data_IF_184868965649
#
_entry.id   IF_184868965649
#
_cell.length_a   1.000
_cell.length_b   1.000
_cell.length_c   1.000
_cell.angle_alpha   90.00
_cell.angle_beta   90.00
_cell.angle_gamma   90.00
#
_symmetry.space_group_name_H-M   'P 1'
#
loop_
_entity.id
_entity.type
_entity.pdbx_description
1 polymer ?
#
# COMPACT_ATOMS: atom_id res chain seq x y z
N UNK A 1 -7.66 65.80 -52.77
CA UNK A 1 -8.23 64.37 -52.59
C UNK A 1 -7.95 64.07 -51.19
N UNK A 2 -8.43 63.83 -50.11
CA UNK A 2 -7.74 63.43 -49.19
C UNK A 2 -8.85 62.09 -48.52
N UNK A 3 -7.98 60.95 -48.80
CA UNK A 3 -8.49 59.63 -48.23
C UNK A 3 -9.17 59.25 -47.14
N UNK A 4 -10.45 58.85 -47.06
CA UNK A 4 -11.50 58.57 -45.87
C UNK A 4 -10.61 57.51 -45.14
N UNK A 5 -10.72 57.85 -44.04
CA UNK A 5 -9.94 56.56 -43.28
C UNK A 5 -11.17 55.18 -42.97
N UNK A 6 -10.49 54.15 -43.15
CA UNK A 6 -11.33 53.05 -43.09
C UNK A 6 -11.09 52.16 -41.55
N UNK A 7 -12.65 52.92 -41.30
CA UNK A 7 -12.99 52.20 -40.10
C UNK A 7 -12.82 50.60 -39.97
N UNK A 8 -11.81 49.90 -38.87
CA UNK A 8 -11.87 48.63 -38.85
C UNK A 8 -13.31 47.82 -38.43
N UNK A 9 -13.89 46.61 -39.42
CA UNK A 9 -15.12 46.45 -38.56
C UNK A 9 -14.94 45.26 -37.38
N UNK A 10 -16.28 45.83 -36.57
CA UNK A 10 -15.72 45.74 -35.19
C UNK A 10 -16.27 44.05 -34.86
N UNK A 11 -16.47 43.77 -36.12
CA UNK A 11 -16.25 41.79 -36.05
C UNK A 11 -15.01 41.34 -35.98
N UNK A 12 -13.96 42.16 -37.03
CA UNK A 12 -12.45 41.96 -37.35
C UNK A 12 -11.87 42.01 -35.68
N UNK A 13 -12.49 42.39 -34.75
CA UNK A 13 -11.72 42.78 -33.45
C UNK A 13 -11.81 42.11 -32.24
N UNK A 14 -13.46 41.11 -32.59
CA UNK A 14 -13.90 40.34 -31.70
C UNK A 14 -12.96 38.86 -32.40
N UNK A 15 -13.18 38.65 -33.35
CA UNK A 15 -12.23 37.89 -33.77
C UNK A 15 -11.12 37.34 -33.35
N UNK A 16 -9.94 38.80 -33.73
CA UNK A 16 -8.88 38.70 -32.65
C UNK A 16 -8.91 37.98 -31.38
N UNK A 17 -9.76 39.16 -31.02
CA UNK A 17 -9.73 38.33 -29.74
C UNK A 17 -9.73 37.20 -29.18
N UNK A 18 -11.16 36.64 -29.64
CA UNK A 18 -11.24 35.23 -29.31
C UNK A 18 -9.93 34.40 -29.96
N UNK A 19 -9.11 34.85 -30.90
CA UNK A 19 -8.27 34.14 -31.21
C UNK A 19 -6.66 33.88 -30.68
N UNK A 20 -6.75 35.16 -29.88
CA UNK A 20 -5.84 35.11 -28.76
C UNK A 20 -6.48 34.61 -27.29
N UNK A 21 -7.04 34.86 -26.74
CA UNK A 21 -8.05 33.80 -26.34
C UNK A 21 -7.76 32.32 -26.45
N UNK A 22 -8.01 31.84 -27.29
CA UNK A 22 -7.68 30.12 -27.58
C UNK A 22 -6.49 30.02 -27.65
N UNK A 23 -5.41 30.81 -28.12
CA UNK A 23 -3.95 30.89 -28.46
C UNK A 23 -3.34 30.75 -26.88
N UNK A 24 -3.66 31.39 -25.81
CA UNK A 24 -3.25 31.29 -24.22
C UNK A 24 -3.70 30.51 -23.52
N UNK A 25 -5.07 29.90 -23.84
CA UNK A 25 -5.70 28.56 -23.29
C UNK A 25 -4.58 27.72 -22.71
N UNK A 26 -3.73 26.71 -23.43
CA UNK A 26 -2.89 26.16 -23.00
C UNK A 26 -2.34 26.53 -22.50
N UNK A 27 -1.72 27.56 -22.19
CA UNK A 27 -0.43 28.04 -21.13
C UNK A 27 -1.40 28.48 -20.21
N UNK A 28 -2.48 29.07 -19.95
CA UNK A 28 -3.32 29.40 -18.67
C UNK A 28 -3.63 28.07 -17.99
N UNK A 29 -4.18 27.09 -18.79
CA UNK A 29 -4.25 25.69 -18.09
C UNK A 29 -2.96 25.25 -17.66
N UNK A 30 -1.91 24.87 -17.96
CA UNK A 30 -0.44 24.75 -17.13
C UNK A 30 -0.27 25.80 -15.92
N UNK A 31 -0.03 27.31 -16.23
CA UNK A 31 -0.18 28.38 -15.40
C UNK A 31 -1.15 28.14 -14.03
N UNK A 32 -2.42 27.96 -14.07
CA UNK A 32 -3.41 27.62 -12.94
C UNK A 32 -3.16 26.34 -12.14
N UNK A 33 -2.13 25.10 -12.62
CA UNK A 33 -2.05 24.24 -11.74
C UNK A 33 -0.86 24.29 -10.64
N UNK A 34 0.01 25.41 -10.98
CA UNK A 34 1.64 25.35 -10.14
C UNK A 34 1.79 27.15 -9.93
N UNK A 35 0.60 27.67 -8.96
CA UNK A 35 1.42 28.78 -7.88
C UNK A 35 1.01 28.28 -6.30
N UNK A 36 2.10 28.15 -5.54
CA UNK A 36 2.52 28.47 -4.23
C UNK A 36 0.90 27.09 -3.38
N UNK A 37 1.32 25.87 -3.56
CA UNK A 37 1.30 25.01 -2.46
C UNK A 37 1.69 24.78 -1.74
N UNK A 38 1.53 24.91 -0.82
CA UNK A 38 2.50 24.58 0.69
C UNK A 38 2.65 23.23 0.77
N UNK A 39 4.22 22.49 1.25
CA UNK A 39 4.17 20.97 1.12
C UNK A 39 2.59 20.59 2.38
N UNK A 40 2.41 20.97 3.29
CA UNK A 40 0.86 20.44 4.03
C UNK A 40 -0.30 20.01 3.16
N UNK A 41 -0.09 20.96 2.15
CA UNK A 41 -1.86 20.61 0.90
C UNK A 41 -1.55 19.58 0.00
N UNK A 42 -0.11 18.90 -0.18
CA UNK A 42 0.34 18.16 -1.20
C UNK A 42 0.11 16.66 -0.40
N UNK A 43 0.32 16.37 0.72
CA UNK A 43 0.04 15.12 1.63
C UNK A 43 -1.52 15.04 1.88
N UNK A 44 -2.10 16.63 1.95
CA UNK A 44 -3.81 15.87 2.03
C UNK A 44 -4.66 15.76 0.78
N UNK A 45 -3.77 15.60 -0.20
CA UNK A 45 -4.47 15.49 -1.34
C UNK A 45 -3.94 13.68 -1.87
N UNK A 46 -2.73 13.15 -1.35
CA UNK A 46 -2.36 11.94 -1.34
C UNK A 46 -2.69 11.03 -0.53
N UNK A 47 -3.20 11.53 0.58
CA UNK A 47 -4.16 10.60 1.50
C UNK A 47 -5.58 10.07 1.09
N UNK A 48 -6.09 10.57 -0.07
CA UNK A 48 -7.45 10.65 -0.55
C UNK A 48 -7.08 9.45 -1.36
N UNK A 49 -6.36 9.00 -1.47
CA UNK A 49 -6.27 7.77 -3.18
C UNK A 49 -5.36 6.68 -2.35
N UNK A 50 -4.67 7.11 -0.88
CA UNK A 50 -3.88 5.89 -0.54
C UNK A 50 -5.07 4.78 -0.49
N UNK A 51 -4.00 3.37 -0.34
CA UNK A 51 -4.52 2.14 0.11
C UNK A 51 -5.10 2.24 1.60
N UNK A 52 -6.36 2.31 1.63
CA UNK A 52 -6.37 2.71 2.94
C UNK A 52 -6.70 1.12 4.36
N UNK A 53 -6.03 0.47 3.88
CA UNK A 53 -5.67 -1.35 5.17
C UNK A 53 -4.52 -0.90 4.55
N UNK A 54 -3.46 -0.65 4.12
CA UNK A 54 -2.17 -0.37 4.49
C UNK A 54 -1.54 1.08 5.21
N UNK A 55 -1.97 1.99 4.45
CA UNK A 55 -2.30 3.41 5.33
C UNK A 55 -3.26 3.75 5.48
N UNK A 56 -3.84 3.42 6.79
CA UNK A 56 -5.33 3.76 7.08
C UNK A 56 -5.53 4.94 7.90
N UNK A 57 -6.44 5.64 8.39
CA UNK A 57 -7.10 6.71 8.75
C UNK A 57 -6.14 7.55 9.89
N UNK A 58 -5.38 7.05 10.63
CA UNK A 58 -4.55 7.59 11.48
C UNK A 58 -3.78 8.54 11.37
N UNK A 59 -3.40 8.01 9.71
CA UNK A 59 -2.54 9.13 8.90
C UNK A 59 -2.83 10.29 8.71
N UNK A 60 -3.78 10.64 8.81
CA UNK A 60 -4.76 12.25 8.47
C UNK A 60 -4.56 12.88 9.28
N UNK A 61 -4.17 12.54 10.68
CA UNK A 61 -4.36 13.26 12.36
C UNK A 61 -3.04 13.60 12.50
N UNK A 62 -2.71 14.78 11.68
CA UNK A 62 -1.86 16.06 12.15
C UNK A 62 -2.24 16.59 13.15
N UNK A 63 -3.18 15.67 14.26
CA UNK A 63 -3.93 16.39 15.58
C UNK A 63 -3.64 15.89 16.58
N UNK A 64 -2.37 16.33 17.17
CA UNK A 64 -1.75 15.81 18.38
C UNK A 64 -3.09 15.62 19.66
N UNK A 65 -4.31 15.91 19.79
CA UNK A 65 -5.52 16.14 20.13
C UNK A 65 -6.45 14.95 20.26
N UNK A 66 -6.28 14.21 21.12
CA UNK A 66 -7.15 13.16 22.14
C UNK A 66 -6.48 12.16 22.90
N UNK A 67 -6.51 12.13 23.99
CA UNK A 67 -6.22 11.08 25.08
C UNK A 67 -6.85 10.01 23.82
N UNK A 68 -7.52 9.66 22.95
CA UNK A 68 -8.20 8.34 22.44
C UNK A 68 -7.06 7.87 21.22
N UNK A 69 -5.98 8.38 20.66
CA UNK A 69 -5.23 8.04 20.23
C UNK A 69 -4.24 6.65 20.72
N UNK A 70 -4.17 6.45 22.45
CA UNK A 70 -3.46 5.74 22.69
C UNK A 70 -4.82 4.49 23.17
N UNK A 71 -5.68 4.54 22.59
CA UNK A 71 -6.63 3.32 22.52
C UNK A 71 -6.73 2.58 20.60
N UNK A 72 -6.06 3.15 19.71
CA UNK A 72 -6.51 2.62 18.34
C UNK A 72 -5.50 1.78 17.93
N UNK A 73 -5.83 0.37 17.98
CA UNK A 73 -4.70 -0.85 17.83
C UNK A 73 -4.71 -0.98 16.50
N UNK A 74 -3.56 -1.56 16.25
CA UNK A 74 -3.07 -2.16 15.04
C UNK A 74 -4.46 -2.81 14.41
N UNK A 75 -3.92 -2.53 12.56
CA UNK A 75 -4.91 -3.50 11.98
C UNK A 75 -4.52 -4.91 11.71
N UNK A 76 -5.24 -5.91 11.71
CA UNK A 76 -4.34 -7.28 12.00
C UNK A 76 -5.11 -8.17 10.55
N UNK A 77 -4.56 -8.67 9.91
CA UNK A 77 -4.53 -9.74 8.20
C UNK A 77 -4.20 -10.57 8.82
N UNK A 78 -4.84 -11.55 8.24
CA UNK A 78 -4.00 -13.33 8.19
C UNK A 78 -3.55 -13.28 6.37
N UNK A 79 -2.35 -13.83 6.43
CA UNK A 79 -1.54 -13.89 5.33
C UNK A 79 -3.09 -14.07 3.47
N UNK A 80 -3.86 -14.53 3.98
CA UNK A 80 -4.79 -14.97 2.93
C UNK A 80 -5.68 -13.60 2.84
N UNK A 81 -6.20 -12.99 3.51
CA UNK A 81 -6.75 -11.98 3.65
C UNK A 81 -5.65 -10.53 2.84
N UNK A 82 -4.60 -10.17 3.39
CA UNK A 82 -3.90 -9.23 2.78
C UNK A 82 -3.64 -9.64 1.45
N UNK A 83 -3.65 -10.93 0.93
CA UNK A 83 -3.63 -10.81 -0.62
C UNK A 83 -4.54 -11.03 -1.30
N UNK A 84 -5.60 -11.21 -0.31
CA UNK A 84 -6.91 -11.04 -1.46
C UNK A 84 -7.10 -9.63 -1.49
N UNK A 85 -7.28 -8.87 -0.75
CA UNK A 85 -7.05 -7.59 -0.41
C UNK A 85 -6.42 -7.41 -1.40
N UNK A 86 -5.19 -7.13 -1.81
CA UNK A 86 -3.69 -7.10 -2.85
C UNK A 86 -4.29 -7.17 -4.12
N UNK A 87 -4.86 -8.49 -4.31
CA UNK A 87 -4.67 -8.89 -5.85
C UNK A 87 -6.38 -9.28 -6.36
N UNK A 88 -7.63 -9.10 -5.51
CA UNK A 88 -8.25 -9.59 -5.45
C UNK A 88 -8.61 -8.52 -7.20
N UNK A 89 -9.27 -7.35 -7.33
CA UNK A 89 -9.22 -6.40 -8.14
C UNK A 89 -7.81 -5.49 -8.27
N UNK A 90 -7.51 -5.32 -9.56
CA UNK A 90 -6.90 -4.03 -9.93
C UNK A 90 -7.85 -3.12 -10.44
N UNK A 91 -7.34 -1.99 -9.24
CA UNK A 91 -7.70 -0.40 -9.76
C UNK A 91 -6.60 0.50 -9.74
N UNK A 92 -6.40 0.50 -10.70
CA UNK A 92 -5.70 1.95 -10.65
C UNK A 92 -5.59 2.77 -9.31
N UNK A 93 -6.39 3.43 -9.06
CA UNK A 93 -6.58 4.25 -7.90
C UNK A 93 -5.98 3.74 -6.73
N UNK A 94 -6.10 2.23 -6.54
CA UNK A 94 -5.39 1.68 -5.48
C UNK A 94 -3.51 1.30 -5.13
N UNK A 95 -3.00 1.13 -6.70
CA UNK A 95 -2.10 1.51 -7.38
C UNK A 95 -0.80 0.22 -6.24
N UNK A 96 -1.25 -0.94 -6.54
CA UNK A 96 -0.62 -2.04 -5.81
C UNK A 96 0.76 -2.33 -6.26
N UNK A 97 1.36 -1.59 -6.86
CA UNK A 97 2.79 -1.97 -7.32
C UNK A 97 3.36 -0.81 -7.17
N UNK A 98 2.71 0.35 -6.82
CA UNK A 98 3.12 1.79 -5.61
C UNK A 98 3.45 1.05 -4.29
N UNK A 99 3.21 0.62 -3.88
CA UNK A 99 2.80 -0.11 -2.47
C UNK A 99 4.46 -1.00 -2.28
N UNK A 100 5.16 -0.63 -1.56
CA UNK A 100 6.86 -1.21 -1.41
C UNK A 100 7.40 -1.39 -0.39
N UNK A 101 7.55 -2.20 -0.21
CA UNK A 101 8.55 -2.61 1.20
C UNK A 101 10.13 -2.19 0.91
N UNK A 102 10.44 -1.15 1.70
CA UNK A 102 11.81 -0.38 1.64
C UNK A 102 12.85 -1.02 2.54
N UNK A 103 12.21 -1.39 3.21
CA UNK A 103 13.13 -2.69 4.38
C UNK A 103 12.59 -3.63 5.09
N UNK A 104 13.11 -4.56 5.31
CA UNK A 104 12.80 -5.42 6.11
C UNK A 104 14.19 -6.25 7.59
N UNK A 105 13.50 -6.73 8.31
CA UNK A 105 14.29 -6.55 9.29
C UNK A 105 13.68 -8.00 10.38
N UNK A 106 14.65 -9.40 10.06
CA UNK A 106 14.30 -10.35 11.00
C UNK A 106 14.53 -10.07 12.59
N UNK A 107 13.97 -10.39 13.12
CA UNK A 107 14.15 -9.96 14.82
C UNK A 107 13.83 -11.06 15.32
N UNK A 108 14.61 -11.06 16.70
CA UNK A 108 14.22 -12.80 17.56
C UNK A 108 13.59 -11.64 19.09
N UNK A 109 12.34 -11.97 19.44
CA UNK A 109 12.08 -11.26 20.82
C UNK A 109 13.40 -11.65 21.97
N UNK A 110 13.72 -11.29 23.10
CA UNK A 110 14.80 -11.02 23.93
C UNK A 110 14.06 -11.87 25.26
N UNK A 111 12.78 -12.04 25.50
CA UNK A 111 12.23 -12.36 26.89
C UNK A 111 11.93 -13.88 26.15
N UNK A 112 11.34 -13.85 25.01
CA UNK A 112 10.94 -15.24 24.83
C UNK A 112 11.84 -15.69 23.55
N UNK A 113 12.67 -17.05 23.89
CA UNK A 113 13.52 -17.99 23.49
C UNK A 113 13.31 -18.42 21.86
N UNK A 114 12.16 -18.43 21.77
CA UNK A 114 11.78 -19.71 20.23
C UNK A 114 11.14 -17.88 19.46
N UNK A 115 10.62 -17.02 19.84
CA UNK A 115 9.56 -16.06 18.87
C UNK A 115 10.70 -15.21 18.35
N UNK A 116 10.84 -15.61 16.80
CA UNK A 116 10.94 -14.84 15.78
C UNK A 116 10.23 -14.35 15.01
N UNK A 117 10.05 -12.81 14.06
CA UNK A 117 9.35 -12.43 13.62
C UNK A 117 9.99 -11.37 12.62
N UNK A 118 9.62 -10.44 11.44
CA UNK A 118 9.76 -9.56 10.37
C UNK A 118 8.91 -8.62 10.74
N UNK A 119 9.65 -7.28 10.96
CA UNK A 119 9.29 -5.79 11.04
C UNK A 119 9.86 -5.60 9.63
N UNK A 120 8.46 -4.35 9.14
CA UNK A 120 8.63 -4.21 7.67
C UNK A 120 8.46 -2.78 7.88
N UNK A 121 9.36 -1.70 6.40
CA UNK A 121 8.90 -1.11 6.93
C UNK A 121 8.15 -0.99 4.89
N UNK A 122 7.01 0.20 4.68
CA UNK A 122 6.64 -0.12 4.02
C UNK A 122 6.07 1.65 3.04
N UNK A 123 6.21 1.71 1.96
CA UNK A 123 6.47 3.09 1.42
C UNK A 123 5.11 3.29 0.29
N UNK A 124 3.82 4.05 0.13
CA UNK A 124 3.61 4.33 -1.37
C UNK A 124 4.20 5.25 -2.35
N UNK A 125 5.16 4.81 -3.32
CA UNK A 125 5.98 5.21 -4.46
C UNK A 125 4.87 6.61 -4.75
N UNK A 126 3.80 6.56 -5.06
CA UNK A 126 2.91 7.83 -5.39
C UNK A 126 2.90 8.67 -4.71
N UNK A 127 2.88 8.66 -3.35
CA UNK A 127 2.95 9.55 -2.30
C UNK A 127 4.68 10.13 -1.62
N UNK A 128 5.93 10.46 -1.86
CA UNK A 128 6.12 10.11 -1.45
C UNK A 128 6.71 10.60 0.18
N UNK A 129 7.16 9.99 0.67
CA UNK A 129 7.21 9.97 2.57
C UNK A 129 5.85 9.32 3.35
N UNK A 130 4.80 9.07 2.52
CA UNK A 130 3.85 8.00 2.74
C UNK A 130 4.61 7.10 3.53
N UNK A 131 5.06 6.73 4.25
CA UNK A 131 5.37 5.55 4.92
C UNK A 131 4.41 4.86 6.30
N UNK A 132 4.59 3.41 5.92
CA UNK A 132 3.78 2.77 7.55
C UNK A 132 5.01 1.47 7.87
N UNK A 133 4.14 0.87 8.89
CA UNK A 133 5.91 0.05 9.44
C UNK A 133 4.37 -1.35 9.84
N UNK A 134 5.30 -2.48 9.63
CA UNK A 134 4.43 -3.57 9.53
C UNK A 134 4.54 -4.65 10.54
N UNK A 135 4.39 -5.61 10.73
CA UNK A 135 4.96 -7.12 12.00
C UNK A 135 4.27 -8.32 10.94
N UNK A 136 5.16 -9.26 11.14
CA UNK A 136 5.04 -10.07 10.16
C UNK A 136 4.86 -10.82 11.31
N UNK A 137 4.57 -12.14 12.04
CA UNK A 137 4.82 -12.75 12.86
C UNK A 137 3.76 -14.11 13.00
N UNK A 138 3.67 -14.94 13.57
CA UNK A 138 3.22 -16.39 13.89
C UNK A 138 2.85 -16.10 15.48
N UNK A 139 1.38 -16.04 16.19
CA UNK A 139 1.31 -15.97 17.65
C UNK A 139 0.49 -17.54 17.76
N UNK A 140 0.71 -17.13 19.15
CA UNK A 140 -0.94 -18.35 19.55
C UNK A 140 -1.59 -17.25 19.89
N UNK A 141 -3.26 -18.03 19.55
CA UNK A 141 -4.29 -17.26 20.13
C UNK A 141 -4.50 -16.87 21.27
N UNK A 142 -3.94 -15.94 21.72
CA UNK A 142 -4.01 -15.57 23.19
C UNK A 142 -5.98 -15.42 23.40
N UNK A 143 -6.85 -16.30 24.04
CA UNK A 143 -7.81 -16.10 24.20
C UNK A 143 -8.47 -14.97 24.41
N UNK A 144 -9.43 -14.19 24.06
CA UNK A 144 -10.21 -13.20 23.83
C UNK A 144 -10.81 -13.07 25.42
N UNK A 145 -9.71 -12.08 26.67
CA UNK A 145 -10.14 -11.86 27.82
C UNK A 145 -9.39 -12.64 28.85
N UNK A 146 -8.67 -12.58 29.59
CA UNK A 146 -8.61 -12.16 31.00
C UNK A 146 -10.00 -11.54 31.85
N UNK A 147 -10.51 -12.41 31.58
CA UNK A 147 -12.11 -11.85 32.34
C UNK A 147 -11.92 -12.37 34.11
N UNK A 148 -11.93 -11.89 34.70
CA UNK A 148 -11.50 -12.14 35.84
C UNK A 148 -12.62 -12.91 36.75
N UNK A 149 -13.32 -13.99 36.52
CA UNK A 149 -14.23 -14.86 37.83
C UNK A 149 -14.47 -15.97 36.88
N UNK A 150 -14.29 -16.86 38.39
CA UNK A 150 -15.21 -17.90 38.69
C UNK A 150 -15.55 -19.21 37.67
N UNK A 151 -14.86 -19.91 38.10
CA UNK A 151 -15.38 -21.66 37.85
C UNK A 151 -16.38 -22.20 37.00
N UNK A 152 -16.25 -22.66 35.82
CA UNK A 152 -16.78 -23.57 35.17
C UNK A 152 -15.87 -24.58 34.55
N UNK A 153 -16.13 -25.54 35.10
CA UNK A 153 -15.22 -27.36 34.45
C UNK A 153 -15.83 -27.78 33.66
N UNK A 154 -15.50 -27.42 32.80
CA UNK A 154 -15.04 -28.23 31.35
C UNK A 154 -14.32 -27.43 30.40
N UNK A 155 -12.68 -28.12 30.28
CA UNK A 155 -12.41 -27.81 29.24
C UNK A 155 -11.79 -28.51 28.33
N UNK A 156 -12.80 -28.33 27.36
CA UNK A 156 -12.39 -28.56 25.84
C UNK A 156 -11.70 -28.54 25.66
N UNK A 157 -10.61 -29.11 25.45
CA UNK A 157 -9.02 -29.08 24.52
C UNK A 157 -9.53 -27.85 23.30
N UNK A 158 -9.87 -26.97 23.34
CA UNK A 158 -9.42 -25.97 22.53
C UNK A 158 -7.82 -25.79 22.27
N UNK A 159 -7.56 -26.40 21.18
CA UNK A 159 -6.67 -26.43 20.16
C UNK A 159 -6.33 -25.52 20.21
N UNK A 160 -5.44 -24.36 20.91
CA UNK A 160 -4.98 -22.85 20.72
C UNK A 160 -4.04 -23.06 19.29
N UNK A 161 -4.66 -22.84 18.12
CA UNK A 161 -4.08 -22.59 16.87
C UNK A 161 -2.85 -21.44 17.09
N UNK A 162 -1.94 -22.00 16.28
CA UNK A 162 -1.23 -20.50 15.49
C UNK A 162 -1.76 -19.79 14.40
N UNK A 163 -1.87 -18.54 14.80
CA UNK A 163 -2.37 -17.40 13.89
C UNK A 163 -1.08 -16.57 13.26
N UNK A 164 -0.93 -16.76 12.07
CA UNK A 164 -0.10 -16.06 11.22
C UNK A 164 -0.81 -14.76 10.97
N UNK A 165 0.14 -13.33 11.60
CA UNK A 165 -1.08 -12.18 11.60
C UNK A 165 0.09 -11.21 10.32
N UNK A 166 -0.68 -10.30 9.48
CA UNK A 166 0.00 -8.90 9.34
C UNK A 166 -0.14 -8.04 10.15
N UNK A 167 0.48 -7.64 10.86
CA UNK A 167 -0.43 -6.14 12.31
C UNK A 167 0.17 -5.26 11.53
N UNK A 168 -0.20 -4.01 10.91
CA UNK A 168 -0.20 -2.73 10.27
C UNK A 168 -0.61 -1.70 11.22
N UNK A 169 0.39 -1.03 11.32
CA UNK A 169 0.47 0.43 12.23
C UNK A 169 -0.54 1.44 11.96
N UNK A 170 -1.36 1.56 12.94
CA UNK A 170 -2.46 2.89 12.85
C UNK A 170 -2.28 4.31 12.52
N UNK A 171 -1.09 4.05 12.66
CA UNK A 171 -0.57 5.75 12.41
C UNK A 171 0.62 6.17 11.88
N UNK A 172 1.61 4.99 11.54
CA UNK A 172 2.70 4.79 11.12
C UNK A 172 3.97 5.27 12.22
N UNK A 173 3.49 4.78 13.54
CA UNK A 173 4.33 4.83 14.79
C UNK A 173 5.32 3.79 14.82
N UNK A 174 6.43 3.01 15.00
CA UNK A 174 6.79 1.65 14.49
C UNK A 174 6.99 1.50 16.32
N UNK A 175 6.95 2.20 17.50
CA UNK A 175 7.56 2.19 18.58
C UNK A 175 6.15 1.36 19.02
N UNK A 176 4.96 1.81 18.92
CA UNK A 176 3.91 1.81 19.18
C UNK A 176 3.12 0.87 18.91
N UNK A 177 3.15 0.18 17.34
CA UNK A 177 3.07 -0.98 16.88
C UNK A 177 3.67 -1.93 17.92
N UNK A 178 4.77 -1.82 18.04
CA UNK A 178 5.53 -3.13 18.60
C UNK A 178 5.12 -3.25 20.38
N UNK A 179 4.91 -2.19 20.57
CA UNK A 179 4.42 -2.13 21.79
C UNK A 179 2.96 -2.96 21.93
N UNK A 180 2.09 -2.88 21.25
CA UNK A 180 0.61 -3.07 21.07
C UNK A 180 0.98 -4.75 20.72
N UNK A 181 2.18 -5.24 20.28
CA UNK A 181 2.53 -6.61 19.70
C UNK A 181 3.09 -6.97 20.97
N UNK A 182 3.57 -6.46 21.77
CA UNK A 182 4.07 -7.10 22.83
C UNK A 182 5.49 -7.32 22.22
N UNK A 183 6.38 -7.05 21.15
CA UNK A 183 7.30 -6.90 20.60
C UNK A 183 8.64 -5.79 20.48
N UNK A 184 8.57 -4.74 21.52
CA UNK A 184 9.06 -3.84 22.03
C UNK A 184 10.63 -4.06 21.95
N UNK A 185 10.73 -5.42 23.55
CA UNK A 185 11.94 -5.93 23.92
C UNK A 185 13.01 -7.00 22.57
N UNK A 186 12.98 -6.57 21.79
CA UNK A 186 13.93 -7.04 20.47
C UNK A 186 14.98 -6.90 20.34
N UNK A 187 16.01 -8.25 19.45
CA UNK A 187 17.35 -7.74 18.90
C UNK A 187 16.63 -8.12 17.12
N UNK A 188 17.26 -7.42 16.16
CA UNK A 188 17.30 -7.49 14.88
C UNK A 188 18.70 -7.79 14.55
N UNK A 189 18.42 -9.19 14.05
CA UNK A 189 19.27 -10.44 13.92
C UNK A 189 19.91 -10.37 12.55
N UNK A 190 19.37 -9.75 11.35
CA UNK A 190 19.06 -9.45 10.29
C UNK A 190 18.60 -8.00 9.29
N UNK A 191 18.81 -7.20 8.50
CA UNK A 191 18.24 -6.15 7.98
C UNK A 191 18.53 -6.40 6.46
N UNK A 192 17.11 -6.24 5.34
CA UNK A 192 17.48 -5.85 4.10
C UNK A 192 16.99 -4.43 3.82
N UNK A 193 18.15 -4.13 3.02
CA UNK A 193 17.04 -2.11 2.59
C UNK A 193 17.22 -2.96 1.05
N UNK A 194 16.15 -2.59 0.32
CA UNK A 194 15.80 -3.29 -0.91
C UNK A 194 16.55 -1.62 -1.88
N UNK A 195 16.79 -1.85 -2.94
CA UNK A 195 17.07 -0.87 -3.72
C UNK A 195 15.48 0.23 -4.27
N UNK A 196 15.75 1.13 -4.87
CA UNK A 196 14.50 1.90 -5.21
C UNK A 196 14.15 1.32 -6.93
N UNK A 197 15.01 0.68 -6.96
CA UNK A 197 14.84 0.12 -8.77
C UNK A 197 14.08 -1.33 -8.84
N UNK A 198 14.88 -1.73 -7.70
CA UNK A 198 14.36 -3.15 -7.63
C UNK A 198 13.75 -3.81 -6.50
N UNK A 199 12.79 -3.07 -5.99
CA UNK A 199 11.68 -2.35 -4.71
C UNK A 199 11.21 -4.14 -4.69
N UNK A 200 10.83 -5.14 -3.07
CA UNK A 200 9.89 -5.72 -3.06
C UNK A 200 8.45 -4.86 -2.74
N UNK A 201 7.51 -6.21 -4.28
CA UNK A 201 6.20 -5.29 -3.99
C UNK A 201 5.51 -6.04 -2.95
N UNK A 202 4.54 -5.00 -2.04
CA UNK A 202 3.61 -5.92 -0.82
C UNK A 202 3.28 -6.55 -0.77
N UNK A 203 2.17 -6.88 -2.38
CA UNK A 203 1.21 -8.35 -3.09
C UNK A 203 2.42 -9.13 -2.73
N UNK A 204 3.68 -9.53 -3.66
CA UNK A 204 4.65 -10.54 -3.63
C UNK A 204 5.26 -11.16 -2.68
N UNK A 205 5.12 -10.11 -1.21
CA UNK A 205 5.34 -10.50 0.19
C UNK A 205 3.97 -10.74 0.80
N UNK A 206 3.38 -11.05 -0.08
CA UNK A 206 1.57 -11.68 0.86
C UNK A 206 1.44 -12.71 -0.07
N UNK A 207 1.68 -12.86 -1.08
CA UNK A 207 1.43 -14.03 -1.85
C UNK A 207 2.61 -15.03 -1.32
N UNK A 208 4.01 -14.78 -1.41
CA UNK A 208 4.77 -15.71 -0.05
C UNK A 208 4.53 -16.08 0.84
N UNK A 209 3.78 -15.38 1.62
CA UNK A 209 3.38 -15.33 3.10
C UNK A 209 2.10 -16.02 3.10
N UNK A 210 1.43 -16.21 2.29
CA UNK A 210 0.39 -16.80 2.12
C UNK A 210 0.40 -18.33 2.12
N UNK A 211 1.49 -18.49 0.84
CA UNK A 211 2.13 -19.75 0.56
C UNK A 211 2.67 -20.72 1.57
N UNK A 212 3.58 -19.90 2.35
CA UNK A 212 4.20 -20.61 3.47
C UNK A 212 3.03 -20.78 4.51
N UNK A 213 2.09 -19.65 4.82
CA UNK A 213 1.08 -19.69 5.88
C UNK A 213 0.49 -21.30 5.46
N UNK A 214 0.12 -21.60 4.29
CA UNK A 214 -0.77 -22.68 3.92
C UNK A 214 -0.17 -23.66 3.71
N UNK A 215 1.15 -23.95 3.69
CA UNK A 215 1.87 -24.98 4.03
C UNK A 215 2.18 -26.00 4.68
N UNK A 216 1.82 -25.46 6.10
CA UNK A 216 1.77 -25.86 7.15
C UNK A 216 0.25 -25.42 8.22
N UNK A 217 -0.61 -25.63 7.89
CA UNK A 217 -1.80 -25.26 8.62
C UNK A 217 -2.05 -26.54 9.71
N UNK A 218 -1.27 -27.86 9.54
CA UNK A 218 -1.56 -28.72 10.59
C UNK A 218 -0.32 -29.22 11.49
N UNK A 219 0.46 -28.15 11.93
CA UNK A 219 1.94 -28.06 12.91
C UNK A 219 1.02 -27.92 14.28
N UNK A 220 1.51 -28.73 15.24
CA UNK A 220 1.51 -29.46 16.64
C UNK A 220 1.56 -28.13 17.34
N UNK A 221 0.94 -27.43 18.48
CA UNK A 221 1.10 -26.09 19.17
C UNK A 221 2.50 -26.34 20.13
N UNK A 222 2.82 -27.58 20.46
CA UNK A 222 4.32 -27.72 20.69
C UNK A 222 5.02 -27.38 19.98
N UNK A 223 5.07 -27.21 18.75
CA UNK A 223 6.15 -27.43 18.09
C UNK A 223 5.69 -25.96 16.87
N UNK A 224 4.97 -25.50 16.89
CA UNK A 224 4.19 -23.86 16.76
C UNK A 224 5.71 -22.52 16.55
N UNK A 225 6.56 -23.32 15.61
CA UNK A 225 7.74 -22.54 15.83
C UNK A 225 7.92 -21.12 14.60
N UNK A 226 7.01 -19.85 15.36
CA UNK A 226 7.08 -18.76 14.85
C UNK A 226 8.72 -18.27 13.75
N UNK A 227 9.87 -18.99 14.70
CA UNK A 227 11.02 -19.15 13.64
C UNK A 227 11.50 -19.82 12.59
N UNK A 228 10.38 -20.81 12.50
CA UNK A 228 10.34 -21.58 11.20
C UNK A 228 9.70 -21.21 9.93
N UNK A 229 8.52 -20.42 10.73
CA UNK A 229 6.90 -19.65 9.81
C UNK A 229 8.29 -18.29 9.28
N UNK A 230 8.88 -17.18 10.23
CA UNK A 230 9.42 -16.25 9.99
C UNK A 230 10.68 -16.76 8.88
N UNK A 231 11.28 -17.45 9.53
CA UNK A 231 12.37 -18.12 8.73
C UNK A 231 12.59 -18.70 7.24
N UNK A 232 11.65 -19.13 6.91
CA UNK A 232 11.49 -19.57 5.31
C UNK A 232 11.42 -18.30 4.98
N UNK A 233 10.24 -17.29 5.64
CA UNK A 233 9.77 -16.55 4.73
C UNK A 233 10.90 -15.11 4.19
N UNK A 234 12.12 -15.11 5.14
CA UNK A 234 12.92 -14.95 4.90
C UNK A 234 14.10 -15.14 4.05
N UNK A 235 14.02 -16.18 3.95
CA UNK A 235 14.96 -16.51 3.22
C UNK A 235 14.36 -16.59 1.54
N UNK A 236 13.67 -16.82 1.27
CA UNK A 236 12.33 -16.76 0.41
C UNK A 236 12.79 -15.04 -0.12
N UNK A 237 12.53 -14.10 0.67
CA UNK A 237 12.58 -12.80 0.47
C UNK A 237 14.28 -12.17 0.06
N UNK A 238 14.93 -13.34 0.59
CA UNK A 238 16.81 -13.45 0.25
C UNK A 238 16.80 -13.55 -1.19
N UNK A 239 16.13 -14.76 -1.57
CA UNK A 239 16.00 -15.33 -2.77
C UNK A 239 15.16 -14.35 -3.98
N UNK A 240 14.49 -13.72 -3.11
CA UNK A 240 13.44 -13.06 -4.43
C UNK A 240 14.26 -11.92 -4.63
N UNK A 241 15.42 -11.01 -4.00
CA UNK A 241 16.04 -10.07 -3.54
C UNK A 241 17.25 -9.61 -3.43
N UNK A 242 18.07 -10.96 -4.05
CA UNK A 242 19.70 -11.00 -4.39
C UNK A 242 20.16 -9.30 -4.21
N UNK A 243 19.59 -8.73 -4.64
CA UNK A 243 20.71 -7.67 -5.05
C UNK A 243 20.33 -6.26 -3.53
N UNK A 244 19.52 -6.68 -3.29
CA UNK A 244 19.26 -6.02 -1.75
C UNK A 244 20.38 -5.49 -0.77
N UNK A 245 20.28 -4.64 -0.26
CA UNK A 245 21.63 -4.42 0.74
C UNK A 245 21.31 -4.95 1.93
N UNK A 246 22.23 -6.03 2.15
CA UNK A 246 21.71 -7.40 3.61
C UNK A 246 23.01 -7.31 4.93
N UNK A 247 22.64 -7.22 6.05
CA UNK A 247 23.27 -6.95 6.93
C UNK A 247 23.44 -7.61 8.03
N UNK A 248 23.94 -8.19 8.72
CA UNK A 248 23.74 -9.55 9.49
C UNK A 248 24.51 -8.48 10.97
N UNK A 249 23.77 -9.00 12.02
CA UNK A 249 24.58 -8.96 13.72
C UNK A 249 25.03 -9.32 13.73
N UNK A 250 26.74 -8.99 14.08
CA UNK A 250 28.09 -9.39 14.70
C UNK A 250 27.87 -10.35 15.75
N UNK A 251 27.83 -11.99 15.50
CA UNK A 251 27.65 -12.82 17.09
C UNK A 251 26.60 -13.41 17.13
N UNK A 252 25.60 -13.26 16.05
CA UNK A 252 23.82 -13.61 16.19
C UNK A 252 23.87 -14.71 14.85
N UNK A 253 23.41 -15.46 15.42
CA UNK A 253 22.55 -16.68 14.48
C UNK A 253 21.07 -16.95 14.18
N UNK A 254 20.66 -16.76 13.43
CA UNK A 254 19.20 -17.41 13.56
C UNK A 254 19.19 -18.94 13.32
N UNK A 255 17.65 -18.97 14.37
CA UNK A 255 17.55 -20.33 14.31
C UNK A 255 18.35 -21.34 15.50
N UNK A 256 19.19 -20.26 16.28
CA UNK A 256 20.43 -20.80 17.28
C UNK A 256 19.32 -21.03 18.38
N UNK A 257 18.80 -22.04 18.97
CA UNK A 257 18.92 -22.81 20.04
C UNK A 257 19.89 -22.83 21.07
N UNK A 258 19.94 -22.24 22.09
CA UNK A 258 21.09 -22.91 23.24
C UNK A 258 22.11 -23.25 22.06
N UNK A 259 22.94 -22.70 21.83
CA UNK A 259 24.59 -22.91 21.59
C UNK A 259 24.75 -24.02 20.36
N UNK A 260 24.28 -24.92 20.17
CA UNK A 260 24.38 -26.29 19.74
C UNK A 260 23.57 -26.32 18.55
N UNK A 261 22.29 -26.24 18.28
CA UNK A 261 21.36 -26.84 17.61
C UNK A 261 21.00 -25.44 16.20
N UNK A 262 21.92 -25.50 15.15
CA UNK A 262 21.46 -24.62 13.95
C UNK A 262 20.46 -25.14 13.34
N UNK A 263 18.79 -24.31 13.08
CA UNK A 263 17.65 -25.09 12.86
C UNK A 263 18.03 -23.84 11.27
N UNK A 264 18.77 -24.62 10.81
CA UNK A 264 18.50 -24.00 8.74
C UNK A 264 17.18 -24.36 8.37
N UNK A 265 16.81 -23.29 7.63
CA UNK A 265 15.13 -24.01 6.61
C UNK A 265 15.47 -25.08 5.92
N UNK A 266 14.88 -26.11 5.76
CA UNK A 266 15.26 -27.03 4.77
C UNK A 266 15.31 -26.65 3.66
N UNK A 267 16.48 -27.04 2.84
CA UNK A 267 16.39 -26.38 1.39
C UNK A 267 15.32 -26.70 -0.04
N UNK A 268 15.28 -28.28 0.37
CA UNK A 268 13.90 -29.18 -0.45
C UNK A 268 12.68 -27.90 -0.10
N UNK A 269 12.19 -27.17 1.47
CA UNK A 269 11.25 -26.62 1.69
C UNK A 269 11.24 -25.67 0.83
N UNK A 270 12.47 -24.73 0.95
CA UNK A 270 12.53 -23.37 0.29
C UNK A 270 12.41 -23.25 -0.84
N UNK A 271 12.83 -24.48 -1.86
CA UNK A 271 12.65 -24.36 -3.07
C UNK A 271 11.17 -24.67 -3.72
N UNK A 272 10.78 -25.91 -2.91
CA UNK A 272 9.43 -25.98 -3.50
C UNK A 272 8.03 -24.80 -2.88
N UNK A 273 8.47 -24.15 -1.63
CA UNK A 273 7.82 -22.61 -1.32
C UNK A 273 8.02 -22.03 -2.53
N UNK A 274 9.51 -21.38 -2.91
CA UNK A 274 9.98 -20.36 -4.00
C UNK A 274 9.39 -20.90 -5.00
N UNK A 275 9.07 -21.85 -5.62
CA UNK A 275 8.61 -22.60 -7.40
C UNK A 275 7.26 -22.39 -7.31
N UNK A 276 6.74 -22.41 -6.17
CA UNK A 276 4.98 -22.34 -5.97
C UNK A 276 4.96 -20.51 -6.14
N UNK A 277 5.62 -20.14 -5.22
CA UNK A 277 5.17 -18.43 -4.97
C UNK A 277 5.78 -17.91 -6.65
N UNK A 278 6.90 -18.31 -7.32
CA UNK A 278 7.03 -17.94 -8.64
C UNK A 278 6.02 -17.79 -9.56
N UNK A 279 5.29 -19.15 -9.53
CA UNK A 279 4.65 -19.40 -10.27
C UNK A 279 3.69 -19.11 -10.12
N UNK A 280 2.73 -18.57 -9.02
CA UNK A 280 1.57 -17.54 -8.02
C UNK A 280 1.69 -16.00 -8.95
N UNK A 281 3.00 -15.45 -8.45
CA UNK A 281 3.39 -14.32 -9.23
C UNK A 281 2.75 -13.94 -10.53
N UNK A 282 3.92 -15.25 -11.29
CA UNK A 282 3.19 -15.02 -13.20
C UNK A 282 2.01 -14.86 -13.19
N UNK A 283 0.78 -15.69 -12.20
CA UNK A 283 -0.52 -15.82 -12.86
C UNK A 283 -1.23 -14.29 -12.50
N UNK A 284 -0.78 -13.61 -11.11
CA UNK A 284 -0.85 -12.54 -10.30
C UNK A 284 -0.62 -11.68 -11.86
N UNK A 285 0.81 -11.59 -12.38
CA UNK A 285 0.85 -10.14 -12.91
C UNK A 285 0.28 -10.26 -14.63
N UNK A 286 -0.17 -11.76 -15.22
CA UNK A 286 -0.99 -11.96 -16.01
C UNK A 286 -2.46 -11.38 -15.87
N UNK A 287 -2.90 -11.62 -14.67
CA UNK A 287 -4.25 -10.99 -13.95
C UNK A 287 -4.44 -9.66 -14.04
N UNK A 288 -3.22 -8.64 -13.64
CA UNK A 288 -3.18 -7.63 -13.64
C UNK A 288 -3.04 -6.98 -15.06
N UNK A 289 -2.07 -7.52 -15.89
CA UNK A 289 -2.17 -7.11 -17.59
C UNK A 289 -3.00 -7.45 -17.72
N UNK A 290 -4.14 -8.16 -17.93
CA UNK A 290 -5.22 -8.20 -18.37
C UNK A 290 -6.15 -7.02 -17.96
N UNK A 291 -6.59 -6.61 -16.28
CA UNK A 291 -7.23 -6.16 -15.99
C UNK A 291 -6.86 -4.82 -16.28
N UNK A 292 -5.30 -3.88 -16.18
CA UNK A 292 -5.14 -2.71 -16.59
C UNK A 292 -5.76 -2.51 -17.90
N UNK A 293 -5.55 -3.82 -19.03
CA UNK A 293 -5.58 -3.44 -20.69
C UNK A 293 -7.30 -2.97 -20.27
N UNK A 294 -8.33 -3.87 -20.10
CA UNK A 294 -9.40 -3.92 -19.94
C UNK A 294 -9.97 -1.94 -19.00
N UNK A 295 -9.58 -2.16 -17.89
CA UNK A 295 -9.66 -0.70 -17.32
C UNK A 295 -9.70 0.34 -18.39
N UNK A 296 -8.40 0.00 -18.97
CA UNK A 296 -7.49 1.21 -20.23
C UNK A 296 -8.26 1.42 -21.35
N UNK A 297 -8.89 0.75 -21.53
CA UNK A 297 -9.96 0.73 -23.00
C UNK A 297 -11.32 0.62 -22.17
N UNK A 298 -12.50 0.65 -21.15
CA UNK A 298 -13.48 1.03 -20.45
C UNK A 298 -12.90 2.78 -20.55
N UNK A 299 -12.10 2.99 -19.71
CA UNK A 299 -11.80 4.30 -19.59
C UNK A 299 -11.39 5.24 -20.55
N UNK A 300 -11.15 4.91 -21.88
CA UNK A 300 -10.65 5.86 -23.27
C UNK A 300 -11.95 5.89 -23.82
N UNK A 301 -13.04 4.60 -23.49
CA UNK A 301 -14.67 4.66 -24.74
C UNK A 301 -15.28 5.67 -23.39
N UNK A 302 -15.09 6.00 -22.08
CA UNK A 302 -15.68 6.95 -21.35
C UNK A 302 -15.28 8.23 -21.69
N UNK A 303 -14.32 8.19 -21.66
CA UNK A 303 -13.67 9.97 -21.65
C UNK A 303 -14.00 10.38 -23.22
N UNK A 304 -14.26 8.95 -24.45
CA UNK A 304 -14.58 9.25 -25.07
C UNK A 304 -16.38 10.17 -25.52
N UNK A 305 -17.30 8.96 -24.81
CA UNK A 305 -18.31 9.51 -24.54
C UNK A 305 -18.62 11.11 -23.82
N UNK A 306 -17.72 11.47 -22.93
CA UNK A 306 -17.42 12.67 -21.91
C UNK A 306 -17.56 13.98 -22.90
N UNK A 307 -16.13 13.47 -23.85
CA UNK A 307 -15.94 14.59 -24.67
C UNK A 307 -17.15 15.18 -25.61
N UNK A 308 -17.38 14.03 -26.19
CA UNK A 308 -18.74 13.81 -27.00
C UNK A 308 -19.99 14.86 -26.82
N UNK A 309 -20.42 14.20 -25.46
CA UNK A 309 -21.36 14.69 -25.00
C UNK A 309 -20.99 16.67 -24.39
N UNK A 310 -19.85 16.65 -23.60
CA UNK A 310 -19.40 18.29 -23.84
C UNK A 310 -19.40 18.79 -25.07
N UNK A 311 -19.24 18.25 -26.30
CA UNK A 311 -18.61 19.28 -27.63
C UNK A 311 -20.08 19.73 -27.97
N UNK A 312 -21.55 18.37 -27.96
CA UNK A 312 -22.86 19.18 -27.87
C UNK A 312 -23.69 19.89 -27.17
N UNK A 313 -22.94 19.43 -25.66
CA UNK A 313 -23.37 20.77 -24.73
C UNK A 313 -22.76 21.77 -25.28
N UNK A 314 -21.94 21.76 -25.75
CA UNK A 314 -21.33 23.43 -26.02
C UNK A 314 -22.47 24.03 -27.35
N UNK A 315 -22.39 22.82 -28.55
CA UNK A 315 -23.16 23.40 -29.43
C UNK A 315 -24.39 23.73 -29.44
N UNK A 316 -25.34 23.48 -28.13
CA UNK A 316 -26.77 23.46 -27.70
C UNK A 316 -25.96 25.47 -26.92
N UNK A 317 -25.54 25.51 -26.40
CA UNK A 317 -25.17 26.60 -25.60
C UNK A 317 -25.00 28.06 -26.35
N UNK A 318 -23.97 27.50 -27.83
CA UNK A 318 -24.07 28.17 -28.98
C UNK A 318 -25.21 28.64 -29.71
N UNK A 319 -25.93 27.60 -29.87
CA UNK A 319 -27.39 27.94 -30.39
C UNK A 319 -28.14 28.77 -29.60
N UNK A 320 -28.13 28.62 -28.62
CA UNK A 320 -28.87 29.30 -27.60
C UNK A 320 -28.63 30.66 -27.19
N UNK A 321 -27.43 31.03 -27.79
CA UNK A 321 -26.76 32.43 -27.77
C UNK A 321 -26.89 33.17 -29.39
N UNK A 322 -27.07 32.59 -30.25
CA UNK A 322 -27.44 33.27 -31.69
C UNK A 322 -28.85 33.49 -31.63
N UNK A 323 -29.86 32.52 -31.17
CA UNK A 323 -31.22 32.36 -31.46
C UNK A 323 -31.59 33.31 -30.19
N UNK A 324 -31.27 34.06 -29.99
CA UNK A 324 -31.34 35.60 -28.23
C UNK A 324 -30.20 36.24 -27.90
N UNK A 325 -29.71 37.25 -28.98
CA UNK A 325 -28.66 37.99 -28.68
C UNK A 325 -29.03 39.36 -27.95
N UNK A 326 -30.54 39.53 -28.07
CA UNK A 326 -30.59 40.87 -27.47
C UNK A 326 -30.68 40.50 -25.80
N UNK A 327 -30.85 39.50 -25.14
CA UNK A 327 -31.29 38.87 -23.96
C UNK A 327 -29.98 39.28 -23.21
N UNK A 328 -29.22 38.79 -23.71
CA UNK A 328 -28.01 39.52 -23.14
C UNK A 328 -26.79 40.60 -23.48
N UNK A 329 -27.23 41.41 -24.19
CA UNK A 329 -27.13 42.92 -24.25
C UNK A 329 -27.72 44.27 -23.71
N UNK A 330 -28.69 43.58 -22.41
CA UNK A 330 -29.17 44.81 -21.12
C UNK A 330 -29.16 44.69 -20.00
N UNK A 331 -27.59 44.07 -19.51
CA UNK A 331 -27.18 43.99 -18.65
C UNK A 331 -24.86 45.24 -19.07
#
# INVERSE_FOLDING_TARGET
>A
MSPSPKTPSRTSVALKNIAILAQSLPQRLHTLRITSESHGRKLSYAYGERHRQIFPAGFDSTSSSSNSAAQRSYYSFSPQRLYDDLTASYTPEHHVEDIIVKSASYCKKNTTPNHEFIILEVEDRRSPGLKNFMVLDRNISESPSRSPRIYSSAQSSQSYAAKDEFRVSYDGDRRRLLAQCDLQDHKALETLVFKSEEPLLLYQLATLTRAVSFQRDKYHIITANCYWFSGLIWDCILRMRPSAYYKVAQGHIRGALVSWLRQSTNSAELEVTYEYVDRELLEIDKKFTVQKQGWAHSHGTQMQDDIEAMKMRIQELEEQLNSNPDRYLHH
#
